data_IF_567304685153
#
_entry.id   IF_567304685153
#
_cell.length_a   1.000
_cell.length_b   1.000
_cell.length_c   1.000
_cell.angle_alpha   90.00
_cell.angle_beta   90.00
_cell.angle_gamma   90.00
#
_symmetry.space_group_name_H-M   'P 1'
#
loop_
_entity.id
_entity.type
_entity.pdbx_description
1 polymer ?
#
# COMPACT_ATOMS: atom_id res chain seq x y z
N UNK A 1 39.25 0.34 7.41
CA UNK A 1 39.29 1.11 6.14
C UNK A 1 37.70 1.17 6.06
N UNK A 2 36.96 1.76 6.70
CA UNK A 2 35.57 2.35 6.10
C UNK A 2 35.59 2.72 4.67
N UNK A 3 35.31 2.22 3.50
CA UNK A 3 35.45 3.28 1.99
C UNK A 3 34.18 4.14 3.02
N UNK A 4 34.60 5.68 2.14
CA UNK A 4 33.32 6.68 2.00
C UNK A 4 32.67 6.59 1.19
N UNK A 5 31.74 5.75 1.77
CA UNK A 5 30.28 6.18 0.54
C UNK A 5 29.75 7.59 1.01
N UNK A 6 29.17 7.91 -0.62
CA UNK A 6 28.55 8.88 -0.90
C UNK A 6 27.57 9.25 0.06
N UNK A 7 27.48 9.73 1.32
CA UNK A 7 26.80 10.44 2.27
C UNK A 7 26.23 11.51 1.70
N UNK A 8 25.18 11.36 0.30
CA UNK A 8 24.19 12.16 0.33
C UNK A 8 24.02 13.39 1.34
N UNK A 9 24.12 14.59 1.20
CA UNK A 9 23.21 15.57 2.14
C UNK A 9 21.78 15.12 2.33
N UNK A 10 21.28 14.87 3.73
CA UNK A 10 20.10 14.68 3.75
C UNK A 10 19.28 15.78 3.08
N UNK A 11 19.42 17.20 2.76
CA UNK A 11 19.27 18.03 2.24
C UNK A 11 18.60 17.61 0.42
N UNK A 12 19.98 16.85 -0.02
CA UNK A 12 19.43 16.43 -1.26
C UNK A 12 18.50 15.08 -1.40
N UNK A 13 18.40 14.39 -0.65
CA UNK A 13 17.57 13.56 -0.97
C UNK A 13 16.22 14.25 -0.47
N UNK A 14 15.74 15.26 0.25
CA UNK A 14 14.70 15.78 0.61
C UNK A 14 14.12 16.26 -0.56
N UNK A 15 15.20 17.48 -1.23
CA UNK A 15 14.70 17.24 -2.62
C UNK A 15 14.63 16.69 -3.67
N UNK A 16 15.65 15.55 -4.14
CA UNK A 16 14.54 14.37 -4.63
C UNK A 16 13.63 13.73 -4.54
N UNK A 17 13.02 13.88 -3.51
CA UNK A 17 11.56 13.80 -3.13
C UNK A 17 10.82 14.88 -3.24
N UNK A 18 10.86 15.85 -3.31
CA UNK A 18 10.11 16.73 -3.26
C UNK A 18 9.88 16.98 -4.97
N UNK A 19 11.10 16.86 -5.98
CA UNK A 19 10.65 16.63 -7.24
C UNK A 19 10.26 16.04 -7.81
N UNK A 20 10.41 14.34 -7.34
CA UNK A 20 9.59 13.30 -7.55
C UNK A 20 8.30 13.62 -7.46
N UNK A 21 7.53 14.31 -6.31
CA UNK A 21 6.44 14.89 -5.77
C UNK A 21 5.37 15.60 -6.77
N UNK A 22 6.65 16.82 -7.33
CA UNK A 22 6.07 17.63 -8.22
C UNK A 22 6.17 17.18 -9.76
N UNK A 23 6.26 15.61 -9.92
CA UNK A 23 6.52 15.02 -11.20
C UNK A 23 5.19 14.19 -11.13
N UNK A 24 5.26 13.52 -9.74
CA UNK A 24 4.05 12.85 -9.96
C UNK A 24 2.33 13.76 -10.02
N UNK A 25 2.73 15.05 -9.79
CA UNK A 25 1.55 15.84 -9.90
C UNK A 25 0.90 15.92 -11.07
N UNK A 26 2.31 16.48 -12.10
CA UNK A 26 2.62 16.87 -13.75
C UNK A 26 1.89 15.28 -14.04
N UNK A 27 2.02 14.34 -13.50
CA UNK A 27 1.62 13.38 -14.25
C UNK A 27 0.13 12.94 -13.92
N UNK A 28 0.01 13.41 -13.09
CA UNK A 28 -1.52 13.18 -12.96
C UNK A 28 -2.61 14.47 -13.60
N UNK A 29 -1.79 15.51 -14.05
CA UNK A 29 -2.17 16.53 -14.73
C UNK A 29 -2.59 16.32 -16.20
N UNK A 30 -1.44 15.20 -16.02
CA UNK A 30 -1.00 15.21 -17.78
C UNK A 30 -1.64 13.95 -18.03
N UNK A 31 -2.07 12.66 -17.16
CA UNK A 31 -3.12 11.64 -17.23
C UNK A 31 -4.57 12.32 -17.53
N UNK A 32 -5.18 13.23 -17.28
CA UNK A 32 -6.30 13.89 -16.80
C UNK A 32 -7.06 13.88 -18.58
N UNK A 33 -5.87 14.22 -19.13
CA UNK A 33 -6.26 14.74 -21.11
C UNK A 33 -5.84 13.26 -22.05
N UNK A 34 -6.54 13.23 -23.35
CA UNK A 34 -6.51 12.34 -23.88
C UNK A 34 -4.90 12.98 -24.12
N UNK A 35 -4.45 13.85 -24.96
CA UNK A 35 -3.88 14.71 -25.56
C UNK A 35 -2.57 14.62 -25.03
N UNK A 36 -2.84 15.11 -23.39
CA UNK A 36 -1.32 14.90 -22.73
C UNK A 36 -0.66 13.66 -21.93
N UNK A 37 -1.90 12.75 -22.21
CA UNK A 37 -1.27 11.50 -21.17
C UNK A 37 -0.18 10.55 -21.43
N UNK A 38 0.43 11.03 -22.53
CA UNK A 38 1.80 10.24 -23.00
C UNK A 38 3.08 11.00 -22.24
N UNK A 39 2.69 12.57 -22.04
CA UNK A 39 3.99 13.26 -21.51
C UNK A 39 3.25 13.33 -19.68
N UNK A 40 1.74 13.17 -19.40
CA UNK A 40 1.96 12.79 -18.23
C UNK A 40 2.07 11.62 -17.37
N UNK A 41 2.18 10.60 -18.49
CA UNK A 41 3.03 8.43 -18.31
C UNK A 41 4.83 9.08 -18.12
N UNK A 42 5.60 9.83 -18.86
CA UNK A 42 6.72 9.97 -18.77
C UNK A 42 6.91 11.06 -17.52
N UNK A 43 6.16 11.48 -16.81
CA UNK A 43 6.68 12.35 -15.31
C UNK A 43 5.91 11.56 -14.48
N UNK A 44 5.62 10.31 -14.34
CA UNK A 44 5.00 9.21 -13.29
C UNK A 44 6.20 8.36 -13.85
N UNK A 45 6.83 8.25 -14.55
CA UNK A 45 8.23 7.34 -14.67
C UNK A 45 9.30 7.74 -13.99
N UNK A 46 9.70 8.91 -14.56
CA UNK A 46 10.67 10.38 -13.84
C UNK A 46 10.69 10.30 -12.75
N UNK A 47 9.51 10.31 -11.91
CA UNK A 47 9.26 10.95 -10.71
C UNK A 47 9.72 9.35 -10.16
N UNK A 48 8.99 8.41 -10.23
CA UNK A 48 9.38 6.81 -9.50
C UNK A 48 10.72 6.63 -9.57
N UNK A 49 11.56 6.79 -11.20
CA UNK A 49 12.63 7.04 -11.13
C UNK A 49 13.52 7.44 -9.94
N UNK A 50 13.57 8.61 -9.92
CA UNK A 50 14.16 9.83 -9.08
C UNK A 50 13.85 9.45 -7.69
N UNK A 51 12.15 9.04 -6.95
CA UNK A 51 11.75 8.24 -6.09
C UNK A 51 12.45 7.27 -5.22
N UNK A 52 12.98 5.78 -6.12
CA UNK A 52 13.77 5.21 -5.94
C UNK A 52 14.98 5.22 -6.04
N UNK A 53 15.36 5.93 -7.08
CA UNK A 53 17.24 6.41 -6.59
C UNK A 53 17.45 6.88 -5.53
N UNK A 54 16.54 7.75 -5.18
CA UNK A 54 16.59 8.74 -3.72
C UNK A 54 16.87 7.55 -2.50
N UNK A 55 15.67 6.78 -2.49
CA UNK A 55 15.40 6.25 -1.47
C UNK A 55 17.12 5.35 -1.55
N UNK A 56 17.22 3.93 -2.49
CA UNK A 56 18.43 3.57 -2.35
C UNK A 56 19.60 4.03 -2.14
N UNK A 57 19.83 5.52 -2.20
CA UNK A 57 20.97 6.25 -1.75
C UNK A 57 20.79 6.36 -0.42
N UNK A 58 19.70 6.81 0.45
CA UNK A 58 19.55 7.20 1.07
C UNK A 58 19.38 6.38 2.34
N UNK A 59 19.08 4.92 2.08
CA UNK A 59 18.66 3.82 3.03
C UNK A 59 19.89 3.41 3.02
N UNK A 60 20.55 2.51 3.80
CA UNK A 60 21.51 1.42 4.22
C UNK A 60 20.93 0.03 4.62
N UNK A 61 20.60 -0.70 2.82
CA UNK A 61 19.73 -1.54 2.78
C UNK A 61 20.61 -2.35 3.67
N UNK A 62 20.51 -3.88 4.18
CA UNK A 62 21.05 -5.18 4.19
C UNK A 62 21.49 -5.60 3.84
N UNK A 63 21.19 -5.28 2.08
CA UNK A 63 21.70 -5.87 0.79
C UNK A 63 21.50 -5.46 -0.52
N UNK A 64 22.01 -4.42 -1.13
CA UNK A 64 21.63 -3.56 -2.57
C UNK A 64 21.51 -4.52 -3.42
N UNK A 65 22.17 -5.72 -3.59
CA UNK A 65 21.82 -7.14 -4.17
C UNK A 65 20.69 -8.03 -4.21
N UNK A 66 20.44 -8.42 -3.24
CA UNK A 66 19.14 -8.21 -3.19
C UNK A 66 17.83 -7.29 -3.13
N UNK A 67 17.97 -6.17 -3.00
CA UNK A 67 17.56 -5.12 -3.26
C UNK A 67 17.13 -4.96 -4.71
N UNK A 68 17.92 -5.20 -5.49
CA UNK A 68 18.12 -5.10 -7.21
C UNK A 68 17.96 -6.30 -7.27
N UNK A 69 17.85 -6.82 -7.25
CA UNK A 69 17.46 -8.81 -7.58
C UNK A 69 15.88 -8.88 -7.22
N UNK A 70 15.36 -8.88 -6.40
CA UNK A 70 13.69 -8.71 -6.50
C UNK A 70 12.84 -7.45 -7.11
N UNK A 71 13.89 -6.22 -7.36
CA UNK A 71 13.05 -5.08 -8.21
C UNK A 71 13.64 -5.30 -9.71
N UNK A 72 14.10 -6.13 -9.97
CA UNK A 72 14.32 -6.92 -11.62
C UNK A 72 13.57 -8.02 -11.63
N UNK A 73 13.23 -9.05 -10.88
CA UNK A 73 11.95 -9.64 -10.59
C UNK A 73 10.87 -9.12 -10.86
N UNK A 74 10.54 -8.50 -9.78
CA UNK A 74 9.52 -7.61 -10.46
C UNK A 74 9.11 -6.82 -11.14
N UNK A 75 9.61 -6.21 -11.52
CA UNK A 75 9.79 -5.61 -13.24
C UNK A 75 9.44 -6.36 -14.29
N UNK A 76 10.42 -7.47 -14.15
CA UNK A 76 10.47 -7.93 -15.81
C UNK A 76 8.86 -8.99 -15.62
N UNK A 77 8.74 -8.95 -14.18
CA UNK A 77 7.08 -9.87 -13.81
C UNK A 77 5.80 -8.79 -14.64
N UNK A 78 5.99 -7.94 -14.01
CA UNK A 78 4.96 -6.45 -14.22
C UNK A 78 5.16 -6.34 -15.63
N UNK A 79 5.86 -6.24 -16.32
CA UNK A 79 6.75 -5.65 -17.67
C UNK A 79 6.15 -6.91 -18.35
N UNK A 80 5.88 -8.10 -18.10
CA UNK A 80 5.57 -9.19 -19.37
C UNK A 80 4.21 -9.02 -18.94
N UNK A 81 3.35 -8.85 -17.88
CA UNK A 81 1.94 -8.77 -17.54
C UNK A 81 1.53 -7.95 -18.38
N UNK A 82 1.68 -6.61 -18.28
CA UNK A 82 1.73 -5.13 -18.61
C UNK A 82 1.55 -5.44 -20.62
N UNK A 83 2.98 -6.33 -20.94
CA UNK A 83 2.92 -6.13 -22.50
C UNK A 83 2.11 -7.18 -23.24
N UNK A 84 1.11 -7.78 -22.26
CA UNK A 84 0.00 -8.99 -22.89
C UNK A 84 -1.19 -8.79 -22.68
N UNK A 85 -1.44 -7.85 -21.28
CA UNK A 85 -2.88 -7.07 -20.90
C UNK A 85 -3.79 -6.66 -22.37
N UNK A 86 -4.84 -7.08 -22.07
CA UNK A 86 -5.33 -6.04 -23.27
C UNK A 86 -6.44 -5.19 -22.43
N UNK A 87 -6.45 -3.92 -23.45
CA UNK A 87 -7.35 -2.98 -23.02
C UNK A 87 -8.71 -3.24 -22.15
N UNK A 88 -9.45 -4.43 -22.65
CA UNK A 88 -10.77 -4.74 -22.34
C UNK A 88 -10.41 -4.91 -20.35
N UNK A 89 -9.18 -5.63 -20.56
CA UNK A 89 -8.98 -6.44 -19.31
C UNK A 89 -7.98 -5.53 -17.84
N UNK A 90 -7.57 -4.29 -18.73
CA UNK A 90 -7.28 -3.04 -17.71
C UNK A 90 -8.35 -2.81 -16.55
N UNK A 91 -9.11 -3.50 -15.59
CA UNK A 91 -9.87 -3.19 -14.62
C UNK A 91 -9.17 -4.47 -13.53
N UNK A 92 -9.32 -5.55 -14.34
CA UNK A 92 -8.82 -6.62 -13.33
C UNK A 92 -7.38 -6.57 -13.28
N UNK A 93 -6.52 -6.51 -14.39
CA UNK A 93 -4.88 -5.95 -13.89
C UNK A 93 -4.74 -4.93 -13.29
N UNK A 94 -5.80 -3.44 -12.58
CA UNK A 94 -5.33 -2.67 -11.79
C UNK A 94 -5.87 -3.48 -10.53
N UNK A 95 -7.08 -3.79 -10.29
CA UNK A 95 -7.60 -4.33 -8.90
C UNK A 95 -6.46 -5.52 -8.41
N UNK A 96 -5.63 -6.47 -9.50
CA UNK A 96 -5.01 -7.28 -9.27
C UNK A 96 -3.23 -6.66 -8.77
N UNK A 97 -2.86 -5.56 -9.40
CA UNK A 97 -1.95 -4.35 -8.92
C UNK A 97 -1.82 -4.11 -7.82
N UNK A 98 -3.65 -3.44 -6.93
CA UNK A 98 -3.32 -3.31 -5.88
C UNK A 98 -3.53 -4.02 -4.69
N UNK A 99 -3.92 -5.48 -4.90
CA UNK A 99 -3.50 -6.61 -3.81
C UNK A 99 -2.20 -6.77 -3.66
N UNK A 100 -1.54 -5.93 -4.36
CA UNK A 100 0.34 -6.56 -4.42
C UNK A 100 0.34 -4.75 -3.58
N UNK A 101 -0.33 -4.07 -3.52
CA UNK A 101 -0.04 -2.35 -3.16
C UNK A 101 -0.24 -3.23 -1.47
N UNK A 102 -1.43 -3.45 -1.46
CA UNK A 102 -2.27 -3.66 -0.30
C UNK A 102 -1.21 -4.76 0.83
N UNK A 103 -0.60 -6.10 0.43
CA UNK A 103 0.43 -6.40 0.73
C UNK A 103 1.47 -6.07 1.02
N UNK A 104 2.44 -4.85 0.34
CA UNK A 104 3.20 -4.43 0.46
C UNK A 104 3.13 -3.31 1.50
N UNK A 105 2.14 -2.38 1.99
CA UNK A 105 1.93 -1.78 3.10
C UNK A 105 1.64 -2.68 4.37
N UNK A 106 1.09 -3.74 4.04
CA UNK A 106 1.39 -4.83 5.17
C UNK A 106 2.65 -5.49 5.34
N UNK A 107 3.60 -5.77 5.11
CA UNK A 107 5.08 -6.64 5.01
C UNK A 107 5.41 -4.78 5.89
N UNK A 108 5.69 -4.21 5.01
CA UNK A 108 6.50 -2.98 5.50
C UNK A 108 6.06 -2.22 6.65
N UNK A 109 4.34 -2.09 7.12
CA UNK A 109 4.12 -2.21 8.43
C UNK A 109 5.26 -3.38 9.53
N UNK A 110 4.93 -4.50 9.04
CA UNK A 110 5.17 -5.46 10.09
C UNK A 110 6.99 -5.20 10.43
N UNK A 111 7.54 -4.99 8.90
CA UNK A 111 9.04 -4.66 8.86
C UNK A 111 9.24 -3.70 10.32
N UNK A 112 8.59 -2.40 9.88
CA UNK A 112 8.90 -1.65 10.67
C UNK A 112 8.63 -1.52 11.80
N UNK A 113 7.82 -2.19 12.66
CA UNK A 113 7.19 -2.51 14.24
C UNK A 113 8.31 -3.34 14.44
N UNK A 114 9.00 -4.68 13.95
CA UNK A 114 9.99 -5.18 14.12
C UNK A 114 11.30 -5.25 14.36
N UNK A 115 11.45 -3.85 13.90
CA UNK A 115 13.05 -3.15 13.08
C UNK A 115 13.27 -3.49 15.26
N UNK A 116 14.72 -3.70 15.24
CA UNK A 116 14.98 -3.20 16.43
C UNK A 116 15.96 -2.04 16.12
N UNK A 117 15.92 -1.19 15.34
CA UNK A 117 16.55 0.06 15.23
C UNK A 117 15.83 1.26 15.37
N UNK A 118 14.57 1.00 15.65
CA UNK A 118 13.27 1.68 15.79
C UNK A 118 13.06 1.92 17.24
N UNK A 119 13.85 2.23 17.61
CA UNK A 119 13.92 2.76 19.51
C UNK A 119 13.19 4.39 19.41
N UNK A 120 11.45 4.51 19.05
CA UNK A 120 11.31 6.08 19.34
C UNK A 120 10.95 5.53 20.52
N UNK A 121 10.80 7.20 21.27
CA UNK A 121 10.28 7.48 22.91
C UNK A 121 9.28 8.23 22.92
N UNK A 122 8.49 8.45 24.06
CA UNK A 122 7.03 9.29 24.13
C UNK A 122 6.28 9.37 23.31
N UNK A 123 5.49 10.75 22.34
CA UNK A 123 5.44 11.15 21.50
C UNK A 123 5.49 10.30 20.09
N UNK A 124 6.47 10.46 20.05
CA UNK A 124 7.10 9.78 18.59
C UNK A 124 6.75 8.38 18.13
N UNK A 125 6.97 7.93 19.36
CA UNK A 125 6.63 6.17 19.33
C UNK A 125 5.04 6.41 19.25
N UNK A 126 4.32 7.22 19.89
CA UNK A 126 3.15 6.93 19.84
C UNK A 126 2.70 7.23 18.40
N UNK A 127 3.41 8.15 17.61
CA UNK A 127 2.87 8.56 16.26
C UNK A 127 3.23 7.14 15.21
N UNK A 128 4.52 7.28 15.58
CA UNK A 128 4.53 5.32 14.76
C UNK A 128 4.29 4.67 14.63
N UNK A 129 3.69 3.93 16.19
CA UNK A 129 2.95 3.24 16.24
C UNK A 129 1.37 3.16 15.70
N UNK A 130 0.63 4.63 15.70
CA UNK A 130 -0.57 4.97 15.01
C UNK A 130 -0.39 4.43 13.63
N UNK A 131 0.72 5.02 12.56
CA UNK A 131 1.40 4.98 11.47
C UNK A 131 1.46 3.42 10.90
N UNK A 132 2.37 2.75 11.49
CA UNK A 132 1.81 1.35 11.41
C UNK A 132 0.86 0.71 11.53
N UNK A 133 -0.40 1.07 12.49
CA UNK A 133 -1.44 0.45 12.99
C UNK A 133 -2.56 0.51 11.73
N UNK A 134 -2.51 2.14 11.32
CA UNK A 134 -3.14 2.52 10.36
C UNK A 134 -2.44 2.25 8.73
N UNK A 135 -1.65 1.97 8.28
CA UNK A 135 -0.71 1.36 6.91
C UNK A 135 -0.92 0.02 7.07
N UNK A 136 -1.09 -1.21 8.33
CA UNK A 136 -1.31 -2.20 7.83
C UNK A 136 -2.95 -2.58 8.07
N UNK A 137 -3.66 -1.97 8.50
CA UNK A 137 -5.63 -1.86 8.36
C UNK A 137 -5.87 -1.52 7.40
N UNK A 138 -5.17 -0.71 6.25
CA UNK A 138 -5.71 -0.13 5.47
C UNK A 138 -5.14 -1.28 4.28
N UNK A 139 -4.12 -1.30 4.35
CA UNK A 139 -3.42 -2.27 3.62
C UNK A 139 -3.59 -3.99 3.52
N UNK A 140 -4.31 -4.39 4.88
CA UNK A 140 -5.00 -5.62 5.03
C UNK A 140 -6.44 -5.57 4.41
N UNK A 141 -7.05 -4.85 4.41
CA UNK A 141 -8.30 -4.46 3.50
C UNK A 141 -8.07 -3.95 2.24
N UNK A 142 -6.82 -3.40 1.43
CA UNK A 142 -6.50 -3.29 0.13
C UNK A 142 -6.17 -4.37 -0.54
N UNK A 143 -5.60 -5.16 0.49
CA UNK A 143 -5.02 -6.97 -0.38
C UNK A 143 -6.38 -7.25 -0.64
N UNK A 144 -6.76 -7.73 0.14
CA UNK A 144 -8.16 -8.84 -0.08
C UNK A 144 -9.17 -8.29 -0.78
N UNK A 145 -9.65 -7.43 -0.78
CA UNK A 145 -10.71 -6.30 -1.13
C UNK A 145 -10.46 -6.44 -2.49
N UNK A 146 -9.33 -6.22 -3.28
CA UNK A 146 -8.91 -6.17 -4.41
C UNK A 146 -8.62 -7.59 -5.51
N UNK A 147 -8.82 -8.75 -4.49
CA UNK A 147 -8.74 -9.84 -4.95
C UNK A 147 -9.69 -10.12 -5.16
N UNK A 148 -10.89 -9.74 -4.00
CA UNK A 148 -12.47 -9.87 -4.49
C UNK A 148 -13.32 -9.35 -5.47
N UNK A 149 -12.61 -7.65 -5.90
CA UNK A 149 -12.60 -7.41 -7.05
C UNK A 149 -12.16 -8.03 -8.22
N UNK A 150 -11.35 -8.19 -8.17
CA UNK A 150 -10.48 -9.18 -9.10
C UNK A 150 -11.08 -10.43 -9.97
N UNK A 151 -11.87 -11.40 -8.90
CA UNK A 151 -12.70 -12.53 -9.00
C UNK A 151 -13.82 -12.11 -9.62
N UNK A 152 -14.52 -11.18 -8.79
CA UNK A 152 -15.50 -10.62 -9.51
C UNK A 152 -15.71 -10.16 -11.38
N UNK A 153 -14.99 -9.40 -11.32
CA UNK A 153 -14.36 -9.03 -12.59
C UNK A 153 -14.00 -10.09 -13.47
N UNK A 154 -13.42 -11.28 -12.80
CA UNK A 154 -13.13 -11.91 -14.04
C UNK A 154 -13.82 -13.18 -13.95
N UNK A 155 -15.30 -13.05 -13.40
CA UNK A 155 -16.37 -13.89 -13.17
C UNK A 155 -16.18 -14.93 -12.24
N UNK A 156 -14.83 -15.18 -11.63
CA UNK A 156 -14.94 -16.39 -10.93
C UNK A 156 -15.69 -15.89 -9.58
N UNK A 157 -16.07 -14.93 -9.00
CA UNK A 157 -17.12 -14.84 -8.02
C UNK A 157 -18.03 -14.12 -8.61
N UNK A 158 -19.42 -14.16 -7.49
CA UNK A 158 -20.15 -14.00 -8.59
C UNK A 158 -20.67 -12.28 -8.60
N UNK A 159 -21.09 -12.07 -9.47
CA UNK A 159 -21.26 -10.45 -9.92
C UNK A 159 -22.44 -9.88 -8.88
N UNK A 160 -23.86 -10.64 -8.34
CA UNK A 160 -24.50 -10.56 -7.34
C UNK A 160 -23.83 -9.51 -6.06
N UNK A 161 -24.52 -8.66 -5.76
CA UNK A 161 -23.92 -8.55 -4.08
C UNK A 161 -24.57 -9.43 -3.06
N UNK A 162 -23.50 -10.01 -2.66
CA UNK A 162 -23.74 -10.83 -1.39
C UNK A 162 -24.04 -9.92 0.01
N UNK A 163 -25.21 -9.84 0.37
CA UNK A 163 -25.42 -9.24 1.28
C UNK A 163 -25.80 -9.95 2.50
N UNK A 164 -25.03 -10.01 3.92
CA UNK A 164 -25.19 -10.83 5.36
C UNK A 164 -26.37 -9.96 5.86
N UNK A 165 -26.88 -10.51 5.91
CA UNK A 165 -28.14 -10.01 7.79
C UNK A 165 -27.41 -9.23 8.44
N UNK A 166 -27.86 -8.21 8.91
CA UNK A 166 -26.67 -7.15 9.84
C UNK A 166 -25.37 -6.53 9.44
N UNK A 167 -25.62 -6.77 8.63
CA UNK A 167 -23.91 -6.05 8.05
C UNK A 167 -23.39 -5.33 8.45
N UNK A 168 -24.40 -3.81 8.68
CA UNK A 168 -24.17 -2.18 9.49
C UNK A 168 -23.84 -2.56 11.34
N UNK A 169 -24.16 -3.58 11.40
CA UNK A 169 -23.99 -4.05 13.22
C UNK A 169 -22.57 -4.83 12.92
N UNK A 170 -22.66 -5.87 11.94
CA UNK A 170 -21.09 -6.00 11.97
C UNK A 170 -19.65 -5.16 11.74
N UNK A 171 -20.03 -4.16 10.69
CA UNK A 171 -19.29 -3.30 10.16
C UNK A 171 -18.90 -2.49 11.42
N UNK A 172 -19.98 -1.98 12.19
CA UNK A 172 -19.38 -1.43 13.01
C UNK A 172 -18.89 -2.02 14.68
N UNK A 173 -19.13 -3.29 14.53
CA UNK A 173 -18.30 -4.11 15.61
C UNK A 173 -17.23 -4.24 15.40
N UNK A 174 -16.86 -4.71 14.03
CA UNK A 174 -15.62 -4.54 13.68
C UNK A 174 -14.64 -3.11 13.67
N UNK A 175 -15.55 -2.19 13.15
CA UNK A 175 -14.91 -1.09 13.35
C UNK A 175 -14.13 -0.46 15.00
N UNK A 176 -14.96 -0.79 15.88
CA UNK A 176 -14.90 -1.37 17.26
C UNK A 176 -13.88 -1.93 17.79
N UNK A 177 -14.07 -3.13 17.36
CA UNK A 177 -12.77 -4.13 17.90
C UNK A 177 -11.04 -3.68 17.27
N UNK A 178 -11.53 -2.94 15.71
CA UNK A 178 -9.85 -2.45 15.39
C UNK A 178 -9.54 -1.44 15.73
N UNK A 179 -10.71 -0.71 16.49
CA UNK A 179 -10.48 0.50 17.10
C UNK A 179 -9.36 0.22 18.74
N UNK A 180 -10.18 -0.58 19.06
CA UNK A 180 -10.23 -1.50 20.76
C UNK A 180 -8.67 -1.92 20.70
N UNK A 181 -8.27 -2.93 19.42
CA UNK A 181 -7.37 -3.14 19.05
C UNK A 181 -6.01 -2.05 18.83
N UNK A 182 -6.44 -1.53 18.15
CA UNK A 182 -5.53 -0.15 18.07
C UNK A 182 -4.88 0.34 19.76
N UNK A 183 -5.68 0.81 20.35
CA UNK A 183 -6.12 1.75 21.67
C UNK A 183 -4.73 0.59 22.81
N UNK A 184 -5.23 -0.79 22.36
CA UNK A 184 -4.41 -2.49 22.78
C UNK A 184 -2.23 -2.14 22.24
N UNK A 185 -2.61 -1.97 21.16
CA UNK A 185 -1.34 -1.35 20.52
C UNK A 185 -0.47 -0.78 20.62
N UNK A 186 -0.51 0.45 20.57
CA UNK A 186 -0.22 1.63 21.12
C UNK A 186 0.22 1.59 22.71
N UNK A 187 -0.66 1.19 23.11
CA UNK A 187 -0.87 0.83 24.84
C UNK A 187 0.50 -0.04 24.98
N UNK A 188 1.18 -0.47 24.17
CA UNK A 188 2.22 -2.29 24.72
C UNK A 188 3.34 -1.11 24.80
N UNK A 189 3.96 -1.79 25.99
CA UNK A 189 5.50 -1.28 26.02
C UNK A 189 6.47 -2.15 25.78
N UNK A 190 6.15 -3.40 25.12
CA UNK A 190 6.76 -4.12 24.41
C UNK A 190 6.54 -4.69 23.15
N UNK A 191 7.18 -5.22 22.11
CA UNK A 191 6.85 -5.78 20.89
C UNK A 191 5.93 -6.78 21.26
N UNK A 192 6.41 -7.69 22.21
CA UNK A 192 5.73 -9.25 22.19
C UNK A 192 4.41 -8.40 22.96
N UNK A 193 4.10 -7.66 23.41
CA UNK A 193 3.01 -7.01 23.76
C UNK A 193 1.92 -6.70 22.72
N UNK A 194 2.75 -5.79 21.54
CA UNK A 194 1.88 -5.29 20.25
C UNK A 194 1.56 -5.87 19.70
N UNK A 195 2.87 -7.04 19.39
CA UNK A 195 2.54 -7.84 18.16
C UNK A 195 0.92 -8.53 18.10
N UNK A 196 0.02 -9.14 19.26
CA UNK A 196 -1.31 -9.42 19.15
C UNK A 196 -2.37 -9.02 18.65
N UNK A 197 -2.20 -7.77 19.31
CA UNK A 197 -3.34 -6.46 18.89
C UNK A 197 -3.17 -6.53 17.36
N UNK A 198 -1.63 -6.19 16.93
CA UNK A 198 -1.59 -6.05 15.51
C UNK A 198 -1.60 -7.04 14.39
N UNK A 199 -1.91 -8.85 15.14
CA UNK A 199 -2.07 -9.95 14.50
C UNK A 199 -3.60 -9.97 14.43
N UNK A 200 -4.56 -9.98 15.47
CA UNK A 200 -5.57 -10.15 15.48
C UNK A 200 -6.56 -8.66 14.49
N UNK A 201 -6.11 -7.70 14.76
CA UNK A 201 -6.44 -6.48 13.64
C UNK A 201 -6.49 -6.77 12.22
N UNK A 202 -5.27 -7.52 11.94
CA UNK A 202 -4.48 -7.56 10.49
C UNK A 202 -5.59 -8.88 9.80
N UNK A 203 -6.06 -9.90 10.29
CA UNK A 203 -6.75 -10.59 10.45
C UNK A 203 -7.93 -9.85 10.28
N UNK A 204 -8.64 -9.32 11.07
CA UNK A 204 -10.20 -8.83 10.75
C UNK A 204 -9.82 -7.77 9.90
N UNK A 205 -8.92 -7.08 9.37
CA UNK A 205 -9.13 -6.25 8.64
C UNK A 205 -8.63 -7.10 6.67
N UNK A 206 -8.32 -8.33 6.88
CA UNK A 206 -8.25 -9.40 5.78
C UNK A 206 -9.66 -9.82 5.54
N UNK A 207 -10.38 -10.17 6.66
CA UNK A 207 -11.51 -10.90 6.65
C UNK A 207 -12.53 -9.20 6.15
N UNK A 208 -12.42 -8.51 6.95
CA UNK A 208 -13.67 -7.59 6.47
C UNK A 208 -13.09 -6.67 4.98
N UNK A 209 -11.97 -6.55 4.14
CA UNK A 209 -12.06 -6.46 3.26
C UNK A 209 -12.52 -7.33 1.82
N UNK A 210 -13.05 -8.44 2.25
CA UNK A 210 -13.69 -9.30 1.58
C UNK A 210 -15.00 -9.39 1.72
N UNK A 211 -15.17 -9.19 3.19
CA UNK A 211 -16.57 -8.94 3.38
C UNK A 211 -17.39 -7.21 2.59
N UNK A 212 -16.85 -6.03 2.62
CA UNK A 212 -17.00 -5.21 2.13
C UNK A 212 -17.11 -4.79 0.40
N UNK A 213 -16.28 -5.89 -0.27
CA UNK A 213 -16.20 -6.06 -1.72
C UNK A 213 -17.38 -7.08 -2.48
N UNK A 214 -17.12 -7.80 -1.33
CA UNK A 214 -18.61 -8.93 -2.04
C UNK A 214 -19.62 -8.30 -1.79
N UNK A 215 -20.27 -7.33 -1.01
CA UNK A 215 -21.71 -6.54 -0.68
C UNK A 215 -21.55 -5.73 -1.74
N UNK A 216 -20.81 -5.66 -2.38
CA UNK A 216 -21.07 -4.76 -3.79
C UNK A 216 -20.78 -5.56 -4.88
N UNK A 217 -22.10 -4.84 -6.23
CA UNK A 217 -22.24 -5.56 -7.46
C UNK A 217 -20.95 -5.63 -8.34
N UNK A 218 -20.74 -6.35 -9.14
CA UNK A 218 -19.71 -6.33 -10.21
C UNK A 218 -19.73 -5.05 -10.90
N UNK A 219 -20.78 -4.70 -11.42
CA UNK A 219 -20.72 -3.63 -12.28
C UNK A 219 -20.16 -2.37 -12.10
N UNK A 220 -20.05 -2.19 -10.40
CA UNK A 220 -20.10 -0.79 -9.31
C UNK A 220 -18.14 -1.55 -8.94
N UNK A 221 -17.57 -2.24 -9.75
CA UNK A 221 -15.95 -2.55 -9.75
C UNK A 221 -15.10 -1.54 -9.92
N UNK A 222 -15.31 -0.96 -11.42
CA UNK A 222 -14.39 0.23 -11.69
C UNK A 222 -14.63 1.35 -10.50
N UNK A 223 -15.51 1.63 -10.00
CA UNK A 223 -15.70 2.74 -8.90
C UNK A 223 -14.79 2.07 -7.22
N UNK A 224 -15.16 0.58 -7.09
CA UNK A 224 -14.51 0.20 -6.25
C UNK A 224 -13.02 0.31 -6.11
N UNK A 225 -12.44 -0.15 -6.93
CA UNK A 225 -10.81 0.05 -7.49
C UNK A 225 -10.49 1.07 -7.04
N UNK A 226 -11.39 2.59 -8.06
CA UNK A 226 -10.35 3.46 -7.51
C UNK A 226 -10.77 3.98 -6.22
N UNK A 227 -11.56 3.48 -5.23
CA UNK A 227 -12.16 3.67 -3.81
C UNK A 227 -10.96 3.20 -3.38
N UNK A 228 -10.48 1.98 -3.28
CA UNK A 228 -9.28 1.79 -2.80
C UNK A 228 -8.14 1.94 -3.13
N UNK A 229 -7.67 1.93 -4.48
CA UNK A 229 -6.45 3.05 -5.06
C UNK A 229 -6.36 4.55 -3.94
N UNK A 230 -7.62 4.91 -3.97
CA UNK A 230 -7.50 6.32 -3.17
C UNK A 230 -7.12 5.63 -1.70
N UNK A 231 -7.62 5.12 -1.46
CA UNK A 231 -7.13 4.38 1.10
C UNK A 231 -5.91 3.81 0.72
N UNK A 232 -5.08 3.16 -0.66
CA UNK A 232 -3.86 2.81 -0.74
C UNK A 232 -2.60 4.45 -0.45
N UNK A 233 -3.60 5.12 -1.15
CA UNK A 233 -2.48 6.86 -1.21
C UNK A 233 -2.91 7.31 -0.05
N UNK A 234 -3.87 7.02 1.00
CA UNK A 234 -3.48 7.70 2.44
C UNK A 234 -2.77 6.58 2.79
N UNK A 235 -2.80 5.56 3.13
CA UNK A 235 -1.94 4.88 3.57
C UNK A 235 -0.52 5.00 3.46
N UNK A 236 -0.09 4.84 2.25
CA UNK A 236 1.26 6.07 1.70
C UNK A 236 1.69 6.72 2.12
N UNK A 237 0.57 7.65 2.57
CA UNK A 237 0.97 8.86 2.96
C UNK A 237 0.87 9.11 4.56
N UNK A 238 0.30 8.29 5.22
CA UNK A 238 0.45 7.91 6.94
C UNK A 238 1.39 8.02 7.26
N UNK A 239 1.97 6.37 5.85
CA UNK A 239 3.45 5.62 6.73
C UNK A 239 4.73 5.99 6.36
N UNK A 240 4.68 7.57 5.54
CA UNK A 240 6.08 8.38 5.57
C UNK A 240 6.87 8.11 3.57
#
# INVERSE_FOLDING_TARGET
DVSPGIVMSSGIISAAYIAASILFILSLGGLSNQESAQRGNLFGIAGMALAIGATLIGSTPVSYTLVIALMAVGGAAGGFVAARVEMTAMPQLVAMLHSFVGLAAVLVGFASYLDPAGHFVGAEKTIHDVEIFIGILIGAITLTGSVAAFGKLQGILTSRPVLIPGRHILNLAVATACAWLGYCFVGADSINGGIWPLLAMTILALIFGIHMVLAIGGADMPVVISMLNSYSGWAAAATG
#
